data_IF_943403798002
#
_entry.id   IF_943403798002
#
_cell.length_a   1.000
_cell.length_b   1.000
_cell.length_c   1.000
_cell.angle_alpha   90.00
_cell.angle_beta   90.00
_cell.angle_gamma   90.00
#
_symmetry.space_group_name_H-M   'P 1'
#
loop_
_entity.id
_entity.type
_entity.pdbx_description
1 polymer ?
#
# COMPACT_ATOMS: atom_id res chain seq x y z
N UNK A 1 10.16 -16.69 8.71
CA UNK A 1 11.51 -16.11 9.58
C UNK A 1 10.86 -14.95 10.36
N UNK A 2 10.45 -13.91 9.67
CA UNK A 2 10.35 -12.54 10.49
C UNK A 2 8.97 -12.54 10.92
N UNK A 3 8.07 -13.14 11.00
CA UNK A 3 6.86 -13.84 11.60
C UNK A 3 7.02 -13.90 13.01
N UNK A 4 7.89 -14.88 13.07
CA UNK A 4 8.43 -15.98 14.47
C UNK A 4 9.40 -15.07 15.33
N UNK A 5 9.83 -14.16 14.69
CA UNK A 5 10.84 -13.18 15.73
C UNK A 5 9.91 -11.78 16.22
N UNK A 6 8.69 -11.59 15.36
CA UNK A 6 7.40 -10.41 15.95
C UNK A 6 6.79 -11.03 16.99
N UNK A 7 6.79 -12.04 16.81
CA UNK A 7 5.86 -13.27 17.94
C UNK A 7 6.43 -13.28 18.99
N UNK A 8 7.57 -13.59 19.30
CA UNK A 8 8.72 -13.87 20.32
C UNK A 8 9.10 -12.95 20.82
N UNK A 9 9.59 -11.56 20.32
CA UNK A 9 10.33 -10.51 20.55
C UNK A 9 9.15 -8.98 20.55
N UNK A 10 8.28 -8.92 19.62
CA UNK A 10 7.67 -7.55 19.68
C UNK A 10 8.41 -6.79 18.43
N UNK A 11 7.45 -5.70 18.23
CA UNK A 11 8.16 -4.59 17.36
C UNK A 11 7.76 -3.13 18.40
N UNK A 12 8.34 -2.42 18.18
CA UNK A 12 7.32 -0.60 18.76
C UNK A 12 7.31 -0.01 17.39
N UNK A 13 7.16 -0.44 16.29
CA UNK A 13 6.94 0.34 14.88
C UNK A 13 5.94 -0.34 13.96
N UNK A 14 5.20 0.19 13.53
CA UNK A 14 4.30 -0.56 12.20
C UNK A 14 5.15 -0.05 10.79
N UNK A 15 5.91 -1.27 10.53
CA UNK A 15 6.87 -1.05 8.84
C UNK A 15 5.95 -2.68 8.11
N UNK A 16 6.30 -2.19 6.60
CA UNK A 16 5.75 -2.51 5.54
C UNK A 16 7.11 -3.14 4.97
N UNK A 17 7.38 -4.64 4.95
CA UNK A 17 8.54 -5.11 4.47
C UNK A 17 8.43 -5.74 2.93
N UNK A 18 9.42 -6.07 1.47
CA UNK A 18 9.37 -6.40 1.08
C UNK A 18 10.55 -7.72 0.98
N UNK A 19 9.58 -8.85 0.25
CA UNK A 19 10.92 -10.15 0.45
C UNK A 19 10.57 -10.41 -0.92
N UNK A 20 11.65 -10.75 -1.87
CA UNK A 20 11.99 -11.24 -3.00
C UNK A 20 12.68 -12.39 -2.87
N UNK A 21 12.17 -12.88 -4.58
CA UNK A 21 14.13 -13.82 -4.96
C UNK A 21 13.52 -14.04 -6.40
N UNK A 22 14.07 -15.43 -6.83
CA UNK A 22 14.01 -15.62 -8.29
C UNK A 22 12.55 -15.72 -8.89
N UNK A 23 11.69 -16.15 -8.26
CA UNK A 23 10.21 -16.92 -8.42
C UNK A 23 9.06 -16.07 -7.70
N UNK A 24 9.40 -15.66 -6.56
CA UNK A 24 8.51 -14.81 -5.78
C UNK A 24 8.83 -13.53 -5.63
N UNK A 25 7.32 -12.73 -5.25
CA UNK A 25 7.65 -11.26 -4.13
C UNK A 25 6.47 -10.89 -3.06
N UNK A 26 6.69 -10.85 -2.02
CA UNK A 26 6.31 -11.05 -0.80
C UNK A 26 6.13 -9.53 0.01
N UNK A 27 4.58 -8.84 0.04
CA UNK A 27 5.06 -7.84 1.02
C UNK A 27 4.01 -8.36 1.97
N UNK A 28 4.98 -8.33 3.25
CA UNK A 28 4.53 -8.34 4.44
C UNK A 28 4.35 -6.82 5.25
N UNK A 29 3.48 -6.28 6.49
CA UNK A 29 3.09 -5.69 6.93
C UNK A 29 3.31 -5.98 8.66
N UNK A 30 3.29 -5.16 9.46
CA UNK A 30 3.41 -5.19 11.27
C UNK A 30 2.26 -5.25 11.78
N UNK A 31 1.41 -5.72 12.46
CA UNK A 31 0.12 -5.51 13.17
C UNK A 31 0.52 -5.18 14.65
N UNK A 32 0.53 -4.26 15.26
CA UNK A 32 0.52 -3.93 16.92
C UNK A 32 1.88 -3.94 17.18
N UNK A 33 1.78 -5.03 18.43
CA UNK A 33 3.02 -5.37 18.84
C UNK A 33 3.89 -6.47 18.31
N UNK A 34 3.03 -7.90 17.64
CA UNK A 34 3.25 -9.19 17.50
C UNK A 34 2.51 -9.85 16.44
N UNK A 35 1.65 -8.97 16.13
CA UNK A 35 0.59 -9.66 14.76
C UNK A 35 1.57 -9.10 13.38
N UNK A 36 1.15 -9.93 12.29
CA UNK A 36 1.76 -9.89 11.26
C UNK A 36 1.02 -10.40 10.25
N UNK A 37 0.58 -9.74 8.49
CA UNK A 37 0.01 -10.19 7.95
C UNK A 37 1.19 -9.92 6.62
N UNK A 38 0.85 -10.96 5.25
CA UNK A 38 2.27 -11.13 4.25
C UNK A 38 1.09 -11.36 3.14
N UNK A 39 1.40 -11.10 1.86
CA UNK A 39 0.65 -11.50 0.59
C UNK A 39 1.99 -11.72 -0.84
N UNK A 40 1.15 -12.32 -1.03
CA UNK A 40 2.35 -12.77 -2.34
C UNK A 40 1.63 -11.94 -3.54
N UNK A 41 2.77 -11.06 -3.84
CA UNK A 41 2.43 -10.10 -4.94
C UNK A 41 2.09 -11.00 -6.24
N UNK A 42 0.93 -11.30 -7.13
CA UNK A 42 1.05 -11.93 -8.32
C UNK A 42 2.40 -11.58 -9.48
N UNK A 43 2.87 -12.69 -10.31
CA UNK A 43 3.42 -12.54 -10.64
C UNK A 43 3.67 -11.39 -12.36
N UNK A 44 2.46 -11.04 -12.69
CA UNK A 44 2.12 -10.09 -13.45
C UNK A 44 1.36 -8.62 -12.91
N UNK A 45 1.88 -8.60 -11.52
CA UNK A 45 1.64 -6.93 -11.24
C UNK A 45 2.40 -6.43 -10.39
N UNK A 46 2.21 -5.02 -9.65
CA UNK A 46 2.89 -4.01 -9.38
C UNK A 46 2.34 -3.87 -7.52
N UNK A 47 3.16 -3.53 -6.73
CA UNK A 47 2.26 -2.52 -5.23
C UNK A 47 2.62 -1.08 -5.84
N UNK A 48 2.34 0.20 -5.18
CA UNK A 48 2.73 1.25 -4.43
C UNK A 48 2.04 1.64 -3.37
N UNK A 49 3.63 0.95 -2.26
CA UNK A 49 3.43 1.31 -0.75
C UNK A 49 3.90 2.18 -0.36
N UNK A 50 2.86 3.40 -0.08
CA UNK A 50 3.18 4.59 0.85
C UNK A 50 3.62 4.35 1.94
N UNK A 51 3.46 5.48 3.15
CA UNK A 51 3.96 5.38 4.30
C UNK A 51 2.30 5.15 5.53
N UNK A 52 1.72 3.74 4.75
CA UNK A 52 0.32 3.91 5.14
C UNK A 52 -0.04 2.49 4.98
N UNK A 53 -0.85 1.65 5.60
CA UNK A 53 -0.97 0.50 5.73
C UNK A 53 -1.70 -0.26 4.44
N UNK A 54 -1.10 -1.10 3.46
CA UNK A 54 -1.27 -1.33 2.28
C UNK A 54 -1.95 -2.01 1.94
N UNK A 55 -2.04 -3.45 2.80
CA UNK A 55 -3.21 -4.71 2.31
C UNK A 55 -4.69 -4.15 2.20
N UNK A 56 -5.13 -4.83 1.38
CA UNK A 56 -6.51 -3.99 1.45
C UNK A 56 -7.09 -5.71 1.44
N UNK A 57 -7.66 -6.85 0.40
CA UNK A 57 -8.31 -7.63 0.32
C UNK A 57 -7.10 -8.93 0.59
N UNK A 58 -7.56 -9.42 1.70
CA UNK A 58 -7.00 -10.65 2.71
C UNK A 58 -7.24 -11.55 2.58
N UNK A 59 -7.47 -13.10 1.84
CA UNK A 59 -8.12 -14.12 1.83
C UNK A 59 -7.14 -15.00 3.01
N UNK A 60 -7.85 -14.79 4.17
CA UNK A 60 -6.74 -15.91 5.08
C UNK A 60 -6.41 -17.70 4.66
N UNK A 61 -7.74 -18.13 3.95
CA UNK A 61 -7.23 -19.56 3.07
C UNK A 61 -6.57 -19.63 2.02
N UNK A 62 -6.34 -18.28 1.15
CA UNK A 62 -5.17 -18.26 0.02
C UNK A 62 -3.85 -18.64 0.40
N UNK A 63 -3.35 -19.78 -0.65
CA UNK A 63 -2.21 -19.79 -0.96
C UNK A 63 -1.08 -18.58 -0.87
N UNK A 64 -1.49 -17.75 -1.40
CA UNK A 64 -0.75 -16.64 -1.76
C UNK A 64 -0.81 -15.38 -0.18
N UNK A 65 -1.46 -16.40 0.60
CA UNK A 65 -1.85 -15.59 2.24
C UNK A 65 -0.67 -15.93 3.09
N UNK A 66 -0.09 -15.26 4.05
CA UNK A 66 0.18 -15.77 5.57
C UNK A 66 0.25 -14.84 6.58
N UNK A 67 -0.59 -14.83 7.88
CA UNK A 67 -0.07 -14.22 9.05
C UNK A 67 -0.60 -14.61 9.91
N UNK A 68 -0.43 -14.13 11.38
CA UNK A 68 -0.40 -14.53 12.43
C UNK A 68 -1.53 -15.49 12.69
N UNK A 69 -1.05 -16.80 13.08
CA UNK A 69 -2.38 -17.82 13.37
C UNK A 69 -3.24 -17.74 14.27
N UNK A 70 -3.33 -16.24 14.94
CA UNK A 70 -4.52 -16.15 15.76
C UNK A 70 -5.25 -14.51 14.89
N UNK A 71 -4.63 -14.23 13.95
CA UNK A 71 -5.34 -12.93 13.24
C UNK A 71 -7.02 -12.98 13.17
N UNK A 72 -7.35 -14.08 12.46
CA UNK A 72 -8.30 -13.90 11.75
C UNK A 72 -9.70 -14.04 13.16
N UNK A 73 -9.56 -15.21 14.49
CA UNK A 73 -9.85 -15.16 15.56
C UNK A 73 -10.06 -13.81 16.25
N UNK A 74 -8.88 -13.06 16.39
CA UNK A 74 -8.90 -11.77 16.85
C UNK A 74 -9.60 -10.81 15.96
N UNK A 75 -9.79 -10.53 14.81
CA UNK A 75 -10.46 -9.46 13.97
C UNK A 75 -12.15 -10.28 14.02
N UNK A 76 -12.66 -11.48 14.21
CA UNK A 76 -14.09 -11.61 14.48
C UNK A 76 -13.97 -11.63 16.08
N UNK A 77 -13.08 -11.98 17.20
CA UNK A 77 -13.97 -12.20 18.21
C UNK A 77 -13.68 -10.53 19.40
N UNK A 78 -13.27 -9.84 17.96
CA UNK A 78 -12.92 -8.19 18.77
C UNK A 78 -13.81 -7.07 18.23
N UNK A 79 -15.20 -7.86 17.03
CA UNK A 79 -15.22 -7.19 15.81
C UNK A 79 -14.69 -5.97 15.23
N UNK A 80 -13.40 -6.36 14.88
CA UNK A 80 -12.60 -5.41 14.00
C UNK A 80 -12.93 -5.51 12.80
N UNK A 81 -13.42 -5.82 12.16
CA UNK A 81 -14.09 -5.85 10.91
C UNK A 81 -15.48 -4.76 10.58
N UNK A 82 -14.80 -3.75 10.41
CA UNK A 82 -16.12 -2.82 10.43
C UNK A 82 -16.90 -2.39 9.00
N UNK A 83 -16.00 -3.45 8.07
CA UNK A 83 -17.32 -3.27 6.57
C UNK A 83 -17.88 -4.27 7.17
N UNK A 84 -18.50 -5.49 7.56
CA UNK A 84 -18.56 -6.78 7.59
C UNK A 84 -18.57 -7.26 6.28
N UNK A 85 -17.31 -7.77 5.98
CA UNK A 85 -17.35 -8.17 4.90
C UNK A 85 -16.73 -9.26 5.01
N UNK A 86 -16.94 -9.75 6.11
CA UNK A 86 -15.71 -11.71 6.41
C UNK A 86 -14.61 -11.42 5.14
N UNK A 87 -14.37 -12.89 5.55
CA UNK A 87 -13.02 -13.07 4.64
C UNK A 87 -13.32 -13.00 3.04
N UNK A 88 -12.71 -12.72 2.01
CA UNK A 88 -12.21 -12.20 2.06
C UNK A 88 -11.75 -10.38 3.49
N UNK A 89 -10.89 -9.95 3.84
CA UNK A 89 -11.32 -8.79 4.99
C UNK A 89 -10.04 -7.79 4.20
N UNK A 90 -10.67 -6.72 4.38
CA UNK A 90 -9.98 -5.03 4.11
C UNK A 90 -8.97 -5.45 5.16
N UNK A 91 -7.98 -5.43 5.30
CA UNK A 91 -6.85 -5.46 6.26
C UNK A 91 -6.31 -4.20 6.64
N UNK A 92 -6.56 -2.89 5.75
CA UNK A 92 -6.10 -1.74 5.79
C UNK A 92 -6.95 -1.03 6.67
N UNK A 93 -8.45 -1.50 6.43
CA UNK A 93 -9.91 -0.64 6.80
C UNK A 93 -9.99 -1.62 8.41
N UNK A 94 -9.37 -2.11 8.84
CA UNK A 94 -9.29 -2.79 10.14
C UNK A 94 -8.18 -2.34 11.07
N UNK A 95 -7.05 -2.40 10.59
CA UNK A 95 -5.66 -2.07 10.92
C UNK A 95 -4.58 -0.85 10.46
N UNK A 96 -5.34 -0.28 9.52
CA UNK A 96 -4.83 0.83 8.90
C UNK A 96 -5.82 2.11 9.45
N UNK A 97 -5.09 3.74 9.42
CA UNK A 97 -5.56 5.34 9.51
C UNK A 97 -6.40 5.41 8.27
N UNK A 98 -7.24 6.58 8.87
CA UNK A 98 -8.23 6.84 8.19
C UNK A 98 -7.71 8.38 8.61
N UNK A 99 -7.06 8.90 8.83
CA UNK A 99 -5.92 10.10 8.82
C UNK A 99 -6.47 11.30 7.73
N UNK A 100 -6.31 12.85 8.25
CA UNK A 100 -6.54 13.85 7.30
C UNK A 100 -5.13 14.05 6.97
N UNK A 101 -4.09 13.33 7.46
CA UNK A 101 -2.27 13.31 6.71
C UNK A 101 -2.65 12.22 5.57
N UNK A 102 -3.28 11.16 5.76
CA UNK A 102 -2.95 10.30 4.74
C UNK A 102 -3.50 10.70 3.31
N UNK A 103 -4.62 11.59 3.38
CA UNK A 103 -5.34 12.30 2.33
C UNK A 103 -3.88 13.25 1.14
N UNK A 104 -2.76 14.05 2.05
CA UNK A 104 -1.51 14.82 1.70
C UNK A 104 -0.82 14.00 2.01
N UNK A 105 -0.28 12.99 2.39
CA UNK A 105 1.25 12.29 2.94
C UNK A 105 1.71 11.22 1.79
N UNK A 106 -0.02 10.25 1.61
CA UNK A 106 0.59 9.64 1.36
C UNK A 106 -0.83 8.45 0.19
N UNK A 107 -1.81 9.06 0.69
CA UNK A 107 -2.56 8.55 -0.85
C UNK A 107 -1.91 9.43 -2.66
N UNK A 108 -2.02 10.15 -2.49
CA UNK A 108 -1.35 10.71 -3.57
C UNK A 108 0.11 10.21 -4.06
N UNK A 109 0.48 9.44 -3.33
CA UNK A 109 2.02 8.89 -3.67
C UNK A 109 1.90 7.26 -4.50
N UNK A 110 0.83 6.60 -3.92
CA UNK A 110 0.05 5.85 -4.34
C UNK A 110 -0.41 5.79 -6.16
N UNK A 111 -1.31 7.09 -5.86
CA UNK A 111 -2.02 7.55 -6.85
C UNK A 111 -1.34 7.74 -8.06
N UNK A 112 0.00 8.85 -7.83
CA UNK A 112 0.68 8.70 -8.85
C UNK A 112 1.71 7.99 -9.61
N UNK A 113 2.05 7.00 -8.68
CA UNK A 113 2.98 6.05 -9.36
C UNK A 113 1.88 5.34 -10.12
N UNK A 114 0.16 4.47 -9.46
CA UNK A 114 -0.47 3.95 -10.06
C UNK A 114 -1.16 4.75 -11.82
N UNK A 115 -0.96 6.20 -11.70
CA UNK A 115 -1.42 6.76 -12.81
C UNK A 115 -0.63 6.89 -13.86
N UNK A 116 1.10 6.46 -13.37
CA UNK A 116 1.85 6.12 -14.42
C UNK A 116 1.92 4.74 -15.27
N UNK A 117 1.73 3.69 -14.39
CA UNK A 117 1.79 2.20 -14.76
C UNK A 117 0.40 2.08 -15.36
N UNK A 118 -0.95 2.88 -15.28
CA UNK A 118 -2.21 2.83 -15.51
C UNK A 118 -2.96 4.04 -15.92
N UNK A 119 -2.14 4.96 -16.89
CA UNK A 119 -2.80 5.91 -17.18
C UNK A 119 -4.42 5.73 -17.93
N UNK A 120 -4.89 4.82 -18.07
CA UNK A 120 -6.40 4.71 -18.95
C UNK A 120 -7.08 4.73 -17.49
N UNK A 121 -6.01 4.31 -16.23
CA UNK A 121 -7.39 3.97 -15.11
C UNK A 121 -7.32 5.16 -13.92
N UNK A 122 -8.10 5.99 -14.42
CA UNK A 122 -8.04 7.43 -13.89
C UNK A 122 -9.37 7.48 -12.42
N UNK A 123 -8.09 7.79 -11.22
CA UNK A 123 -8.42 8.23 -10.27
C UNK A 123 -8.47 9.51 -10.02
N UNK A 124 -9.19 9.94 -8.65
CA UNK A 124 -8.86 11.67 -7.97
C UNK A 124 -7.31 11.01 -7.14
N UNK A 125 -6.71 11.90 -6.58
CA UNK A 125 -5.28 11.95 -6.49
C UNK A 125 -5.35 11.94 -4.59
N UNK A 126 -6.54 11.67 -3.95
CA UNK A 126 -7.07 11.48 -2.91
C UNK A 126 -8.16 10.38 -2.63
N UNK A 127 -8.12 9.62 -3.34
CA UNK A 127 -9.18 8.46 -3.53
C UNK A 127 -8.25 7.09 -2.65
N UNK A 128 -9.18 7.32 -1.54
CA UNK A 128 -8.62 6.36 0.02
C UNK A 128 -9.07 4.95 -0.67
N UNK A 129 -9.52 4.44 -1.99
CA UNK A 129 -10.22 3.15 -2.25
C UNK A 129 -8.80 2.24 -3.38
N UNK A 130 -7.94 3.46 -3.64
CA UNK A 130 -7.12 3.17 -4.58
C UNK A 130 -6.56 1.73 -4.00
N UNK A 131 -6.54 0.68 -5.58
CA UNK A 131 -5.99 -1.03 -5.29
C UNK A 131 -4.59 -0.91 -4.79
N UNK A 132 -4.41 -2.00 -3.79
CA UNK A 132 -2.89 -2.41 -2.91
C UNK A 132 -2.59 -2.64 -4.16
N UNK A 133 -2.61 -4.07 -5.06
CA UNK A 133 -1.94 -4.72 -6.04
C UNK A 133 -2.78 -3.89 -7.50
N UNK A 134 -1.74 -4.25 -8.62
CA UNK A 134 -2.44 -3.59 -9.80
C UNK A 134 -1.80 -4.23 -10.91
N UNK A 135 -2.02 -4.84 -11.72
CA UNK A 135 -1.58 -5.10 -13.31
C UNK A 135 -1.58 -3.78 -14.33
N UNK A 136 0.20 -3.56 -13.86
CA UNK A 136 0.20 -2.33 -15.16
C UNK A 136 -0.22 -2.81 -16.59
N UNK A 137 -0.27 -1.36 -17.13
CA UNK A 137 -0.77 -1.82 -18.93
C UNK A 137 0.32 -2.22 -19.92
N UNK A 138 1.42 -2.16 -19.27
CA UNK A 138 2.54 -2.72 -20.01
C UNK A 138 3.96 -3.06 -19.12
N UNK A 139 4.71 -4.00 -19.55
CA UNK A 139 5.42 -4.45 -18.50
C UNK A 139 6.53 -3.19 -17.96
N UNK A 140 6.84 -3.39 -17.20
CA UNK A 140 7.71 -2.87 -16.10
C UNK A 140 9.36 -2.44 -16.11
N UNK A 141 9.79 -1.44 -16.84
CA UNK A 141 11.36 -1.79 -16.66
C UNK A 141 11.92 -0.50 -15.45
N UNK A 142 13.42 -1.46 -14.95
CA UNK A 142 14.00 -0.28 -14.18
C UNK A 142 14.10 0.82 -13.85
N UNK A 143 13.88 1.95 -15.42
CA UNK A 143 13.77 2.85 -15.83
C UNK A 143 12.35 3.76 -15.31
N UNK A 144 11.23 2.87 -15.27
CA UNK A 144 10.46 2.94 -15.24
C UNK A 144 9.91 3.22 -13.61
N UNK A 145 10.77 2.16 -12.74
CA UNK A 145 10.71 2.08 -11.26
C UNK A 145 11.51 3.34 -10.72
N UNK A 146 12.65 3.66 -11.65
CA UNK A 146 13.84 4.86 -11.42
C UNK A 146 12.61 5.80 -11.73
N UNK A 147 12.54 6.46 -12.45
CA UNK A 147 11.11 7.69 -13.02
C UNK A 147 10.22 7.97 -11.65
N UNK A 148 9.40 6.43 -11.43
CA UNK A 148 7.94 6.56 -10.51
C UNK A 148 8.88 7.04 -8.87
N UNK A 149 9.87 6.10 -8.82
CA UNK A 149 10.58 6.70 -7.41
C UNK A 149 11.11 8.50 -6.93
N UNK A 150 11.44 9.01 -8.23
CA UNK A 150 12.08 9.74 -8.29
C UNK A 150 10.83 11.16 -8.67
N UNK A 151 9.48 10.79 -8.99
CA UNK A 151 8.72 11.71 -9.25
C UNK A 151 8.11 12.87 -8.30
N UNK A 152 7.54 13.46 -8.67
CA UNK A 152 7.05 14.61 -8.04
C UNK A 152 5.35 15.32 -8.62
N UNK A 153 4.57 14.38 -9.26
CA UNK A 153 3.65 14.48 -9.56
C UNK A 153 3.40 15.41 -11.06
N UNK A 154 4.84 15.23 -11.38
CA UNK A 154 4.96 15.87 -13.19
C UNK A 154 3.55 15.94 -13.68
N UNK A 155 3.64 16.74 -14.50
CA UNK A 155 2.40 17.30 -15.79
C UNK A 155 1.00 17.10 -15.07
N UNK A 156 0.91 17.40 -13.47
CA UNK A 156 -0.35 17.60 -12.78
C UNK A 156 -0.21 18.95 -11.88
N UNK A 157 -1.23 19.56 -11.77
CA UNK A 157 -1.08 20.68 -10.59
C UNK A 157 -0.60 20.84 -9.42
N UNK A 158 -0.38 19.50 -9.22
CA UNK A 158 0.58 19.59 -7.75
C UNK A 158 2.15 19.14 -7.78
N UNK A 159 2.54 19.81 -9.27
CA UNK A 159 3.93 19.39 -8.92
C UNK A 159 4.73 20.54 -8.45
N UNK A 160 5.15 20.27 -7.67
CA UNK A 160 6.03 21.59 -7.14
C UNK A 160 6.71 22.61 -7.90
N UNK A 161 7.31 22.12 -8.95
CA UNK A 161 8.06 22.84 -9.93
C UNK A 161 7.16 23.34 -11.04
N UNK A 162 5.95 22.60 -11.17
CA UNK A 162 5.13 22.76 -12.21
C UNK A 162 4.81 24.26 -12.42
N UNK A 163 4.26 25.05 -13.49
CA UNK A 163 3.55 26.38 -13.73
C UNK A 163 1.75 26.18 -13.84
N UNK A 164 1.66 24.31 -13.67
CA UNK A 164 0.25 24.58 -13.45
C UNK A 164 -0.59 24.38 -11.97
N UNK A 165 -1.69 25.21 -11.84
CA UNK A 165 -2.26 25.17 -10.72
C UNK A 165 -2.29 26.66 -9.84
N UNK A 166 -2.53 26.53 -8.52
CA UNK A 166 -2.44 27.34 -7.30
C UNK A 166 -0.76 27.16 -6.68
N UNK A 167 -0.30 28.14 -6.22
CA UNK A 167 0.50 28.40 -4.90
C UNK A 167 0.37 27.03 -3.84
N UNK A 168 -1.19 26.78 -3.76
CA UNK A 168 -1.58 25.92 -2.74
C UNK A 168 -1.52 24.20 -3.48
N UNK A 169 -2.07 24.22 -4.81
CA UNK A 169 -2.31 23.23 -5.08
C UNK A 169 -0.20 22.65 -4.93
N UNK A 170 0.09 23.32 -5.47
CA UNK A 170 1.87 22.95 -5.74
C UNK A 170 2.44 22.03 -4.24
N UNK A 171 1.83 22.48 -3.02
CA UNK A 171 2.14 22.39 -1.82
C UNK A 171 1.05 21.43 -1.19
N UNK A 172 -0.21 20.83 -1.78
CA UNK A 172 -0.89 20.36 -0.97
C UNK A 172 -0.69 18.83 -0.98
N UNK A 173 0.25 18.05 -1.42
CA UNK A 173 0.94 16.71 -1.83
C UNK A 173 2.28 16.77 -1.04
N UNK A 174 3.26 15.74 -0.42
CA UNK A 174 4.16 15.25 -0.25
C UNK A 174 4.80 14.71 -1.26
N UNK A 175 6.12 15.25 -2.14
CA UNK A 175 6.77 14.36 -3.25
C UNK A 175 7.10 13.19 -2.51
N UNK A 176 7.12 12.50 -4.24
CA UNK A 176 7.88 10.90 -3.65
C UNK A 176 9.16 10.72 -3.87
N UNK A 177 9.98 11.41 -4.88
CA UNK A 177 11.40 11.73 -4.91
C UNK A 177 11.47 13.49 -5.19
N UNK A 178 13.06 13.49 -5.06
CA UNK A 178 13.49 14.57 -6.38
C UNK A 178 14.59 14.54 -7.53
#
# INVERSE_FOLDING_TARGET
MLGQYLEKYGTYESNGIAFSDKDEVWYMETIGGHHWAAQRIPDDCYIAAPNWFSITDFDFTSDDTMASADLEEMIEKYHLDVDHSGNPYNLRHIFGSHDDSDYEYNIPRQWYIQKLFNPSDVHEPDDPNLPFIKKPEHLLTIENFKYALSSRYQHTKYDPYGSQGTEADRHAFRPIGF
#
